data_IF_006381061071
#
_entry.id   IF_006381061071
#
_cell.length_a   1.000
_cell.length_b   1.000
_cell.length_c   1.000
_cell.angle_alpha   90.00
_cell.angle_beta   90.00
_cell.angle_gamma   90.00
#
_symmetry.space_group_name_H-M   'P 1'
#
loop_
_entity.id
_entity.type
_entity.pdbx_description
1 polymer ?
#
# COMPACT_ATOMS: atom_id res chain seq x y z
N UNK A 1 -16.71 -32.55 10.24
CA UNK A 1 -17.03 -31.27 9.44
C UNK A 1 -16.19 -30.54 9.78
N UNK A 2 -15.15 -30.42 8.09
CA UNK A 2 -14.37 -29.81 7.32
C UNK A 2 -15.05 -28.20 6.90
N UNK A 3 -14.83 -27.08 8.03
CA UNK A 3 -14.94 -25.71 7.45
C UNK A 3 -15.20 -25.45 6.22
N UNK A 4 -15.76 -24.63 5.63
CA UNK A 4 -16.49 -24.53 4.43
C UNK A 4 -14.86 -23.20 3.99
N UNK A 5 -14.50 -22.38 5.37
CA UNK A 5 -13.28 -21.81 5.57
C UNK A 5 -12.36 -22.89 5.35
N UNK A 6 -12.14 -23.50 4.23
CA UNK A 6 -10.56 -24.16 4.13
C UNK A 6 -9.06 -23.06 4.92
N UNK A 7 -8.63 -23.88 5.73
CA UNK A 7 -7.56 -23.60 5.88
C UNK A 7 -6.68 -22.16 5.16
N UNK A 8 -6.38 -20.97 5.20
CA UNK A 8 -5.26 -20.34 4.72
C UNK A 8 -4.21 -20.47 4.95
N UNK A 9 -3.07 -20.90 4.34
CA UNK A 9 -2.08 -21.28 4.77
C UNK A 9 -1.35 -19.58 5.34
N UNK A 10 -1.82 -18.79 4.00
CA UNK A 10 -1.09 -17.47 4.39
C UNK A 10 -2.62 -16.42 4.38
N UNK A 11 -2.70 -15.37 5.16
CA UNK A 11 -3.61 -14.55 5.47
C UNK A 11 -3.71 -13.45 4.39
N UNK A 12 -3.92 -13.60 3.54
CA UNK A 12 -4.27 -12.70 2.35
C UNK A 12 -5.39 -11.75 2.62
N UNK A 13 -5.26 -10.11 2.93
CA UNK A 13 -6.45 -9.37 2.58
C UNK A 13 -6.39 -8.17 1.44
N UNK A 14 -7.11 -8.09 0.87
CA UNK A 14 -7.87 -7.48 -0.46
C UNK A 14 -8.80 -6.68 -0.40
N UNK A 15 -8.20 -4.89 -0.52
CA UNK A 15 -8.87 -4.04 -0.63
C UNK A 15 -9.21 -3.42 -1.97
N UNK A 16 -9.95 -3.68 -2.86
CA UNK A 16 -10.06 -3.03 -3.82
C UNK A 16 -10.90 -1.46 -3.82
N UNK A 17 -11.04 -0.40 -4.32
CA UNK A 17 -11.64 0.45 -4.54
C UNK A 17 -11.16 1.57 -6.21
N UNK A 18 -12.44 1.82 -5.79
CA UNK A 18 -12.52 3.36 -7.06
C UNK A 18 -11.60 4.70 -7.02
N UNK A 19 -10.87 4.78 -8.00
CA UNK A 19 -10.17 5.67 -7.93
C UNK A 19 -10.44 6.15 -9.05
N UNK A 20 -10.32 7.96 -9.29
CA UNK A 20 -10.37 8.80 -10.02
C UNK A 20 -8.80 9.09 -10.29
N UNK A 21 -8.03 9.03 -10.92
CA UNK A 21 -6.68 9.63 -11.26
C UNK A 21 -6.68 10.84 -12.33
N UNK A 22 -5.74 11.96 -11.76
CA UNK A 22 -5.52 12.48 -12.55
C UNK A 22 -4.62 11.99 -13.79
N UNK A 23 -3.87 11.09 -14.13
CA UNK A 23 -3.14 11.09 -15.10
C UNK A 23 -3.68 10.00 -15.80
N UNK A 24 -4.34 8.59 -15.30
CA UNK A 24 -4.96 7.59 -15.94
C UNK A 24 -6.39 7.39 -16.00
N UNK A 25 -6.94 8.57 -15.78
CA UNK A 25 -8.77 8.27 -15.31
C UNK A 25 -8.70 7.44 -14.56
N UNK A 26 -10.26 7.05 -15.10
CA UNK A 26 -10.54 6.14 -13.69
C UNK A 26 -9.97 4.64 -13.65
N UNK A 27 -9.89 3.95 -12.54
CA UNK A 27 -9.32 2.71 -12.12
C UNK A 27 -9.62 2.09 -11.05
N UNK A 28 -9.17 1.11 -10.87
CA UNK A 28 -9.78 0.34 -9.19
C UNK A 28 -7.98 0.41 -8.80
N UNK A 29 -8.03 0.71 -7.49
CA UNK A 29 -6.71 1.05 -7.00
C UNK A 29 -7.22 -0.40 -5.98
N UNK A 30 -6.24 -1.47 -5.44
CA UNK A 30 -6.29 -2.79 -4.76
C UNK A 30 -4.63 -2.45 -4.00
N UNK A 31 -5.19 -2.47 -2.47
CA UNK A 31 -4.37 -3.09 -1.50
C UNK A 31 -4.13 -4.01 -0.93
N UNK A 32 -2.93 -4.92 -1.26
CA UNK A 32 -2.97 -6.26 -0.90
C UNK A 32 -2.38 -6.13 0.49
N UNK A 33 -2.47 -6.76 1.59
CA UNK A 33 -2.07 -6.75 2.78
C UNK A 33 -1.85 -8.49 3.31
N UNK A 34 -0.53 -8.58 3.28
CA UNK A 34 0.13 -9.85 3.64
C UNK A 34 -0.01 -9.95 5.11
N UNK A 35 -0.27 -10.99 5.88
CA UNK A 35 0.61 -11.50 6.99
C UNK A 35 2.21 -11.85 7.33
N UNK A 36 2.97 -11.47 7.70
CA UNK A 36 4.09 -12.21 7.25
C UNK A 36 4.70 -13.39 8.18
N UNK A 37 4.09 -13.62 9.31
CA UNK A 37 4.47 -14.56 10.24
C UNK A 37 4.61 -16.16 9.57
N UNK A 38 3.67 -16.49 9.16
CA UNK A 38 3.42 -17.60 8.15
C UNK A 38 4.75 -17.77 7.04
N UNK A 39 4.87 -16.41 6.52
CA UNK A 39 5.90 -16.54 5.42
C UNK A 39 7.37 -17.08 5.35
N UNK A 40 8.02 -17.47 4.45
CA UNK A 40 9.35 -18.42 4.62
C UNK A 40 10.50 -17.31 3.86
N UNK A 41 11.40 -16.65 5.04
CA UNK A 41 12.39 -16.18 4.16
C UNK A 41 13.37 -16.84 4.36
N UNK A 42 14.26 -16.59 3.31
CA UNK A 42 16.00 -17.44 3.32
C UNK A 42 16.73 -15.79 3.44
N UNK A 43 18.01 -16.60 3.99
CA UNK A 43 19.18 -16.20 4.26
C UNK A 43 19.93 -15.79 2.91
N UNK A 44 19.96 -13.94 2.84
CA UNK A 44 20.60 -13.66 1.85
C UNK A 44 21.75 -13.38 2.57
N UNK A 45 22.78 -12.96 1.24
CA UNK A 45 24.02 -12.13 1.55
C UNK A 45 23.94 -10.97 2.72
N UNK A 46 25.28 -11.17 3.41
CA UNK A 46 25.25 -9.62 4.21
C UNK A 46 24.29 -10.13 5.32
N UNK A 47 23.92 -11.16 6.19
CA UNK A 47 22.67 -11.19 7.15
C UNK A 47 21.37 -11.05 6.50
N UNK A 48 21.08 -10.58 5.09
CA UNK A 48 19.80 -9.95 4.79
C UNK A 48 18.87 -11.10 4.55
N UNK A 49 17.29 -10.83 4.79
CA UNK A 49 16.37 -11.76 4.78
C UNK A 49 15.45 -11.42 3.48
N UNK A 50 15.60 -12.58 2.49
CA UNK A 50 14.98 -12.55 1.33
C UNK A 50 13.63 -13.30 1.24
N UNK A 51 12.75 -12.26 0.78
CA UNK A 51 11.32 -12.95 0.47
C UNK A 51 10.68 -13.00 -0.92
N UNK A 52 10.63 -14.27 -1.54
CA UNK A 52 10.01 -14.29 -2.98
C UNK A 52 8.51 -14.52 -2.79
N UNK A 53 7.75 -13.83 -3.43
CA UNK A 53 6.53 -14.07 -3.85
C UNK A 53 5.99 -14.23 -4.97
N UNK A 54 4.67 -14.70 -4.99
CA UNK A 54 3.76 -14.71 -6.40
C UNK A 54 2.76 -14.04 -6.05
N UNK A 55 2.21 -12.74 -6.80
CA UNK A 55 0.40 -12.90 -6.36
C UNK A 55 -0.02 -12.90 -8.06
N UNK A 56 -0.62 -13.45 -8.60
CA UNK A 56 -1.73 -13.57 -9.54
C UNK A 56 -3.38 -13.01 -9.08
N UNK A 57 -4.17 -11.60 -9.47
CA UNK A 57 -4.81 -10.98 -9.41
C UNK A 57 -5.93 -10.99 -10.63
N UNK A 58 -6.67 -11.12 -10.36
CA UNK A 58 -7.79 -10.92 -11.40
C UNK A 58 -9.37 -9.75 -10.99
N UNK A 59 -9.75 -9.89 -12.04
CA UNK A 59 -11.27 -8.83 -12.09
C UNK A 59 -11.81 -9.23 -13.39
N UNK A 60 -13.29 -10.40 -12.94
CA UNK A 60 -14.16 -10.32 -13.23
C UNK A 60 -15.49 -9.41 -13.40
N UNK A 61 -16.09 -9.83 -14.76
CA UNK A 61 -17.30 -8.44 -15.03
C UNK A 61 -18.52 -9.53 -14.59
N UNK A 62 -19.59 -8.54 -14.58
CA UNK A 62 -20.79 -9.34 -14.63
C UNK A 62 -21.44 -10.69 -15.35
N UNK A 63 -20.58 -10.82 -16.19
CA UNK A 63 -20.67 -12.07 -17.21
C UNK A 63 -19.70 -13.15 -16.89
N UNK A 64 -18.66 -12.89 -15.98
CA UNK A 64 -17.74 -14.06 -15.27
C UNK A 64 -16.64 -14.21 -16.63
N UNK A 65 -16.37 -12.52 -17.51
CA UNK A 65 -15.76 -12.64 -18.00
C UNK A 65 -14.19 -12.06 -17.35
N UNK A 66 -12.95 -12.16 -17.64
CA UNK A 66 -11.88 -12.04 -16.95
C UNK A 66 -11.77 -10.53 -18.07
N UNK A 67 -11.71 -9.26 -17.26
CA UNK A 67 -11.50 -8.25 -17.35
C UNK A 67 -10.21 -7.54 -17.74
N UNK A 68 -9.17 -8.00 -16.63
CA UNK A 68 -8.18 -7.80 -16.35
C UNK A 68 -7.53 -8.66 -15.52
N UNK A 69 -6.06 -8.62 -15.93
CA UNK A 69 -5.11 -10.13 -15.15
C UNK A 69 -4.23 -9.87 -15.02
N UNK A 70 -3.81 -9.72 -13.69
CA UNK A 70 -1.84 -9.47 -13.60
C UNK A 70 -1.42 -10.65 -12.62
N UNK A 71 -0.38 -10.99 -13.35
CA UNK A 71 0.70 -12.18 -12.35
C UNK A 71 1.95 -10.91 -12.22
N UNK A 72 2.35 -11.16 -10.75
CA UNK A 72 3.62 -10.86 -10.67
C UNK A 72 4.44 -11.79 -9.62
N UNK A 73 5.74 -11.87 -10.16
CA UNK A 73 6.71 -12.12 -8.96
C UNK A 73 7.32 -10.69 -8.32
N UNK A 74 6.95 -10.90 -6.90
CA UNK A 74 7.87 -10.00 -5.82
C UNK A 74 9.27 -10.80 -5.40
N UNK A 75 10.15 -10.03 -5.17
CA UNK A 75 11.38 -9.97 -4.76
C UNK A 75 11.73 -9.58 -3.89
N UNK A 76 11.86 -9.50 -2.79
CA UNK A 76 12.43 -8.65 -1.44
C UNK A 76 13.34 -8.65 -0.63
N UNK A 77 14.04 -8.10 -0.53
CA UNK A 77 15.23 -8.48 0.79
C UNK A 77 15.41 -7.48 1.77
N UNK A 78 15.10 -7.37 3.40
CA UNK A 78 15.20 -7.02 4.07
C UNK A 78 16.52 -7.02 4.84
N UNK A 79 16.99 -5.92 5.63
CA UNK A 79 18.14 -5.89 6.96
C UNK A 79 17.50 -5.99 8.31
N UNK A 80 18.04 -6.81 9.17
CA UNK A 80 17.71 -7.26 10.33
C UNK A 80 16.18 -6.31 10.78
N UNK A 81 16.67 -4.90 11.03
CA UNK A 81 15.52 -4.14 11.72
C UNK A 81 13.65 -3.88 10.36
N UNK A 82 14.83 -4.15 9.76
CA UNK A 82 13.30 -4.16 8.50
C UNK A 82 12.27 -5.60 8.45
N UNK A 83 12.85 -6.72 8.41
CA UNK A 83 12.23 -8.10 8.96
C UNK A 83 11.77 -7.82 9.92
N UNK A 84 12.05 -7.79 11.41
CA UNK A 84 11.70 -7.61 12.67
C UNK A 84 10.36 -7.17 12.35
N UNK A 85 10.51 -5.65 11.70
CA UNK A 85 9.11 -4.59 11.54
C UNK A 85 8.18 -5.88 10.65
N UNK A 86 8.39 -6.08 9.34
CA UNK A 86 7.69 -6.35 8.71
C UNK A 86 7.03 -8.04 9.29
N UNK A 87 7.78 -8.58 10.13
CA UNK A 87 7.22 -9.61 10.99
C UNK A 87 6.10 -9.19 11.69
N UNK A 88 6.37 -7.81 12.28
CA UNK A 88 4.96 -7.12 13.12
C UNK A 88 4.43 -6.49 12.25
N UNK A 89 4.04 -6.25 11.54
CA UNK A 89 3.29 -5.17 10.83
C UNK A 89 2.60 -6.10 9.47
N UNK A 90 3.05 -6.96 9.01
CA UNK A 90 3.01 -7.01 7.65
C UNK A 90 3.37 -6.33 6.53
N UNK A 91 2.83 -6.85 5.27
CA UNK A 91 3.49 -6.31 4.05
C UNK A 91 2.14 -5.71 2.87
N UNK A 92 2.29 -4.53 2.82
CA UNK A 92 1.42 -3.23 1.77
C UNK A 92 1.87 -3.91 0.79
N UNK A 93 1.07 -4.28 -0.04
CA UNK A 93 1.04 -3.91 -1.61
C UNK A 93 -0.51 -3.15 -2.49
N UNK A 94 0.48 -2.19 -3.51
CA UNK A 94 -0.43 -1.53 -4.17
C UNK A 94 -0.82 -1.99 -5.90
N UNK A 95 -1.43 -2.67 -6.31
CA UNK A 95 -2.18 -2.23 -7.61
C UNK A 95 -3.16 -1.68 -8.36
N UNK A 96 -2.82 -0.87 -9.18
CA UNK A 96 -3.56 -0.40 -10.27
C UNK A 96 -4.73 -1.06 -11.44
N UNK A 97 -6.06 -1.51 -11.54
CA UNK A 97 -6.36 -1.95 -12.43
C UNK A 97 -7.18 -1.32 -13.67
N UNK A 98 -6.89 -1.02 -14.83
CA UNK A 98 -7.42 -0.24 -15.77
C UNK A 98 -8.75 -1.01 -15.76
N UNK A 99 -10.13 -0.53 -16.05
CA UNK A 99 -11.29 -1.10 -16.16
C UNK A 99 -12.09 -0.69 -17.24
N UNK A 100 -11.82 -0.87 -18.72
CA UNK A 100 -12.45 -0.58 -19.84
C UNK A 100 -14.25 -0.10 -19.55
N UNK A 101 -14.86 -0.36 -18.72
CA UNK A 101 -16.28 -0.31 -18.71
C UNK A 101 -16.89 -0.14 -17.17
N UNK A 102 -17.60 0.66 -16.99
CA UNK A 102 -18.80 0.86 -15.79
C UNK A 102 -19.42 -0.11 -15.20
N UNK A 103 -19.50 -1.03 -14.12
CA UNK A 103 -20.42 -2.01 -13.92
C UNK A 103 -19.67 -2.94 -12.91
N UNK A 104 -20.31 -3.86 -12.38
CA UNK A 104 -20.01 -4.82 -11.23
C UNK A 104 -18.57 -5.35 -11.47
N UNK A 105 -17.93 -5.77 -10.43
CA UNK A 105 -16.86 -6.62 -10.77
C UNK A 105 -16.11 -7.41 -9.45
N UNK A 106 -16.02 -8.75 -9.87
CA UNK A 106 -15.65 -9.69 -8.66
C UNK A 106 -13.94 -10.12 -8.61
N UNK A 107 -13.37 -8.92 -8.00
CA UNK A 107 -11.84 -9.44 -7.84
C UNK A 107 -11.71 -10.63 -7.12
N UNK A 108 -10.75 -11.45 -7.52
CA UNK A 108 -9.98 -12.46 -7.15
C UNK A 108 -8.51 -12.39 -7.06
N UNK A 109 -7.75 -12.65 -5.77
CA UNK A 109 -6.15 -12.83 -5.84
C UNK A 109 -5.73 -14.21 -5.21
N UNK A 110 -4.56 -14.79 -5.67
CA UNK A 110 -4.05 -15.81 -4.89
C UNK A 110 -2.64 -15.19 -4.32
N UNK A 111 -1.76 -15.68 -3.98
CA UNK A 111 -0.31 -15.28 -2.90
C UNK A 111 -0.23 -16.90 -2.61
N UNK A 112 1.11 -16.58 -3.30
CA UNK A 112 1.87 -17.70 -2.73
C UNK A 112 3.79 -17.66 -2.80
N UNK A 113 4.03 -18.23 -1.81
CA UNK A 113 4.97 -17.96 -0.80
C UNK A 113 6.00 -18.92 -2.29
N UNK A 114 7.40 -18.81 -2.35
CA UNK A 114 7.64 -19.60 -3.61
C UNK A 114 8.22 -20.35 -2.72
N UNK A 115 8.78 -20.53 -1.24
CA UNK A 115 10.00 -21.02 -0.91
C UNK A 115 9.28 -21.90 -0.03
N UNK A 116 8.17 -21.97 0.70
CA UNK A 116 7.29 -22.95 1.48
C UNK A 116 6.18 -23.64 0.17
N UNK A 117 5.72 -23.03 -0.96
CA UNK A 117 4.53 -23.39 -1.56
C UNK A 117 3.22 -22.66 -0.60
N UNK A 118 3.36 -22.53 0.49
CA UNK A 118 1.96 -21.92 1.00
C UNK A 118 1.13 -20.86 0.15
N UNK A 119 -0.03 -21.00 0.01
CA UNK A 119 -0.46 -19.73 -0.41
C UNK A 119 -1.78 -19.62 0.13
N UNK A 120 -2.40 -18.12 0.14
CA UNK A 120 -3.83 -17.26 0.55
C UNK A 120 -4.04 -16.87 -0.87
N UNK A 121 -5.98 -16.72 -0.34
CA UNK A 121 -6.74 -16.38 -1.41
C UNK A 121 -7.53 -15.00 -0.92
N UNK A 122 -7.97 -14.00 -1.60
CA UNK A 122 -8.83 -13.15 -1.37
C UNK A 122 -9.82 -12.86 -2.26
N UNK A 123 -11.29 -12.59 -2.02
CA UNK A 123 -11.85 -12.58 -3.06
C UNK A 123 -12.91 -11.03 -2.62
N UNK A 124 -13.79 -10.49 -3.09
CA UNK A 124 -13.70 -8.96 -2.96
C UNK A 124 -15.37 -8.23 -4.28
N UNK A 125 -16.10 -7.93 -3.84
CA UNK A 125 -17.00 -7.43 -5.48
C UNK A 125 -16.81 -5.86 -5.07
N UNK A 126 -17.21 -5.09 -6.19
CA UNK A 126 -16.92 -3.40 -6.41
C UNK A 126 -17.40 -3.09 -7.21
N UNK A 127 -18.52 -1.79 -7.51
CA UNK A 127 -18.81 -1.33 -8.05
C UNK A 127 -18.23 -0.21 -8.81
N UNK A 128 -18.14 -0.29 -9.87
CA UNK A 128 -17.25 1.12 -10.71
C UNK A 128 -18.42 1.44 -11.54
N UNK A 129 -18.12 2.95 -11.31
CA UNK A 129 -19.20 4.05 -11.26
C UNK A 129 -18.57 4.62 -12.86
N UNK A 130 -20.38 4.94 -13.69
CA UNK A 130 -20.10 5.53 -14.75
C UNK A 130 -20.25 6.92 -14.65
N UNK A 131 -18.67 7.61 -14.91
CA UNK A 131 -18.57 8.45 -14.89
C UNK A 131 -19.13 9.60 -16.32
N UNK A 132 -19.29 9.02 -17.29
CA UNK A 132 -19.92 9.68 -18.56
C UNK A 132 -21.40 10.31 -18.13
N UNK A 133 -22.18 9.81 -17.34
CA UNK A 133 -23.48 10.16 -16.84
C UNK A 133 -23.26 11.26 -15.97
N UNK A 134 -22.63 12.13 -15.65
CA UNK A 134 -22.31 13.43 -14.78
C UNK A 134 -23.16 13.13 -13.23
N UNK A 135 -23.14 12.00 -12.63
CA UNK A 135 -23.59 11.48 -11.93
C UNK A 135 -22.45 11.59 -10.55
N UNK A 136 -22.38 12.42 -9.42
CA UNK A 136 -21.53 12.24 -8.56
C UNK A 136 -21.39 10.43 -7.87
N UNK A 137 -19.78 10.82 -7.99
CA UNK A 137 -19.00 9.41 -7.74
C UNK A 137 -18.48 9.52 -6.63
N UNK A 138 -18.09 8.65 -5.90
CA UNK A 138 -17.25 8.32 -4.96
C UNK A 138 -16.16 7.93 -4.94
N UNK A 139 -14.77 8.21 -4.89
CA UNK A 139 -13.66 7.75 -4.72
C UNK A 139 -13.80 6.86 -3.21
N UNK A 140 -13.02 5.71 -3.04
CA UNK A 140 -12.37 5.50 -2.23
C UNK A 140 -11.74 6.06 -1.32
N UNK A 141 -11.82 6.09 0.33
CA UNK A 141 -11.17 7.00 1.30
C UNK A 141 -10.18 5.95 2.07
N UNK A 142 -9.28 6.52 1.97
CA UNK A 142 -7.55 5.38 2.07
C UNK A 142 -7.22 6.56 3.52
N UNK A 143 -6.43 5.75 5.07
CA UNK A 143 -6.34 6.50 5.69
C UNK A 143 -4.50 5.86 6.04
N UNK A 144 -3.60 7.07 5.85
CA UNK A 144 -2.19 6.53 6.09
C UNK A 144 -1.76 7.23 7.50
N UNK A 145 -1.45 6.63 8.05
CA UNK A 145 -0.52 7.05 9.80
C UNK A 145 0.74 7.29 8.47
N UNK A 146 1.75 8.45 9.21
CA UNK A 146 3.07 8.57 9.41
C UNK A 146 3.70 7.63 9.82
N UNK A 147 4.98 6.93 9.16
CA UNK A 147 5.96 6.22 10.28
C UNK A 147 5.87 7.00 11.76
N UNK A 148 5.81 6.27 12.73
CA UNK A 148 5.95 7.17 14.31
C UNK A 148 7.63 6.81 14.17
N UNK A 149 8.49 8.27 13.94
CA UNK A 149 9.09 9.00 14.29
C UNK A 149 9.45 8.48 15.94
N UNK A 150 10.32 8.08 16.06
CA UNK A 150 10.74 7.88 17.35
C UNK A 150 11.35 9.24 18.45
N UNK A 151 9.92 10.21 18.46
CA UNK A 151 10.59 11.38 18.57
C UNK A 151 10.37 11.03 20.30
N UNK A 152 11.58 10.56 21.32
CA UNK A 152 11.65 10.85 22.43
C UNK A 152 10.20 11.83 22.87
N UNK A 153 9.65 11.06 23.82
CA UNK A 153 8.52 11.98 24.63
C UNK A 153 9.38 12.32 25.50
N UNK A 154 9.67 13.44 24.99
CA UNK A 154 10.20 14.47 26.22
C UNK A 154 9.04 15.04 27.13
N UNK A 155 9.08 14.11 28.40
CA UNK A 155 8.50 14.46 29.67
C UNK A 155 8.17 16.32 29.47
N UNK A 156 6.94 16.64 29.03
CA UNK A 156 6.79 18.30 29.55
C UNK A 156 7.42 18.63 30.90
N UNK A 157 8.40 19.51 30.95
CA UNK A 157 8.82 20.40 32.27
C UNK A 157 8.10 20.36 32.97
N UNK A 158 7.93 20.34 33.85
CA UNK A 158 6.82 20.96 35.01
C UNK A 158 6.87 22.71 34.65
N UNK A 159 5.97 22.86 34.26
CA UNK A 159 5.09 24.52 33.36
C UNK A 159 5.20 25.36 34.60
N UNK A 160 6.48 25.75 35.49
CA UNK A 160 6.55 27.10 36.15
C UNK A 160 5.61 28.15 35.57
N UNK A 161 4.51 28.38 36.65
CA UNK A 161 4.01 29.46 36.05
C UNK A 161 4.41 30.54 36.72
N UNK A 162 5.71 31.33 36.08
CA UNK A 162 5.75 32.60 36.62
C UNK A 162 4.70 33.70 35.89
N UNK A 163 4.15 34.45 36.62
CA UNK A 163 3.09 35.48 36.19
C UNK A 163 3.64 36.59 35.88
N UNK A 164 4.04 37.01 34.59
CA UNK A 164 4.57 37.98 34.03
C UNK A 164 3.48 39.12 34.11
N UNK A 165 3.32 40.55 34.33
CA UNK A 165 2.74 41.11 34.10
C UNK A 165 2.57 41.92 32.96
N UNK A 166 1.51 42.32 31.97
CA UNK A 166 1.31 42.77 30.73
C UNK A 166 1.64 43.61 30.31
N UNK A 167 2.98 43.69 29.90
CA UNK A 167 3.65 45.06 29.01
C UNK A 167 3.47 44.89 27.14
N UNK A 168 3.37 46.10 26.78
CA UNK A 168 2.70 46.20 25.31
C UNK A 168 4.02 45.49 24.42
N UNK A 169 3.28 45.19 22.99
CA UNK A 169 3.23 45.49 21.46
C UNK A 169 4.51 45.22 20.86
N UNK A 170 5.18 44.39 20.46
CA UNK A 170 5.96 44.39 19.29
C UNK A 170 5.71 43.40 18.33
N UNK A 171 5.04 43.48 16.66
CA UNK A 171 5.05 42.66 15.86
C UNK A 171 6.20 42.60 15.07
N UNK A 172 6.34 41.05 15.15
CA UNK A 172 7.57 40.11 13.42
C UNK A 172 6.28 39.19 13.56
N UNK A 173 5.99 38.69 12.15
CA UNK A 173 5.44 38.00 11.37
C UNK A 173 6.21 37.64 10.61
N UNK A 174 6.59 35.86 10.29
CA UNK A 174 6.77 35.55 9.24
C UNK A 174 8.19 35.59 8.26
N UNK A 175 9.18 34.46 8.44
CA UNK A 175 9.64 33.90 7.61
C UNK A 175 10.69 32.41 7.29
N UNK A 176 10.13 31.22 7.30
CA UNK A 176 10.60 30.11 6.78
C UNK A 176 10.20 28.93 6.76
N UNK A 177 9.20 29.17 5.33
CA UNK A 177 9.67 28.02 4.46
C UNK A 177 10.42 28.08 3.61
N UNK A 178 11.20 27.27 3.84
CA UNK A 178 12.22 26.10 2.66
C UNK A 178 13.16 25.53 3.16
N UNK A 179 12.96 23.70 3.36
CA UNK A 179 13.84 22.88 2.91
C UNK A 179 12.87 21.48 3.00
N UNK A 180 13.01 20.61 2.53
CA UNK A 180 12.63 19.40 1.69
C UNK A 180 11.37 19.48 0.46
N UNK A 181 11.71 20.55 -0.14
CA UNK A 181 11.00 19.73 -1.50
C UNK A 181 12.47 19.23 -2.56
N UNK A 182 13.30 18.37 -1.96
CA UNK A 182 14.44 17.87 -3.06
C UNK A 182 15.03 16.88 -2.63
N UNK A 183 14.45 15.54 -2.44
CA UNK A 183 14.64 14.51 -2.16
C UNK A 183 13.74 13.12 -2.66
N UNK A 184 12.47 13.49 -3.58
CA UNK A 184 11.66 12.14 -3.58
C UNK A 184 11.66 12.27 -5.09
N UNK A 185 12.10 12.73 -5.97
CA UNK A 185 12.91 11.92 -7.70
C UNK A 185 13.82 11.45 -7.95
N UNK A 186 14.74 10.78 -7.22
CA UNK A 186 15.67 10.11 -7.68
C UNK A 186 16.51 8.81 -8.06
N UNK A 187 14.91 8.27 -7.21
CA UNK A 187 15.18 6.69 -6.93
C UNK A 187 13.66 6.44 -8.55
N UNK A 188 13.34 6.94 -8.92
CA UNK A 188 12.55 6.67 -10.26
C UNK A 188 12.63 6.66 -11.83
N UNK A 189 13.71 7.15 -11.59
CA UNK A 189 14.32 7.69 -13.34
C UNK A 189 15.18 6.61 -13.88
N UNK A 190 15.51 5.28 -13.69
CA UNK A 190 16.85 4.70 -13.65
C UNK A 190 15.93 3.57 -14.94
N UNK A 191 14.89 3.57 -15.50
CA UNK A 191 14.78 2.24 -16.44
C UNK A 191 14.37 2.97 -17.79
N UNK A 192 14.39 3.80 -18.52
CA UNK A 192 13.96 4.00 -19.30
C UNK A 192 14.78 4.55 -20.82
N UNK A 193 15.77 4.41 -20.90
CA UNK A 193 17.04 5.06 -22.05
C UNK A 193 18.12 3.84 -21.76
N UNK A 194 17.83 2.84 -22.55
CA UNK A 194 18.92 2.11 -23.35
C UNK A 194 18.07 1.00 -24.09
N UNK A 195 17.20 1.95 -25.32
CA UNK A 195 17.05 0.80 -26.71
C UNK A 195 17.14 1.68 -27.93
N UNK A 196 18.16 3.32 -28.25
CA UNK A 196 17.91 3.07 -29.64
C UNK A 196 19.31 3.01 -29.85
N UNK A 197 20.54 2.14 -30.79
CA UNK A 197 21.17 2.04 -31.45
C UNK A 197 20.95 1.09 -32.03
#
# INVERSE_FOLDING_TARGET
MMSPLGKRDLPLRMTPYFFNSSKLGPLVRTLFYFDCSNLTFKDGPNGQKQLNLEIAAFAFDEKGATSDMTANRINLSFNESQYQQVLANGLAYRRDFTLKKPGAYQFRAVLRDSESGLTGSASQFIQVPDLSKKRLAMSGLVLTAPPATDEKIRKPAPRRVTRQPPTRRSAVNALCQKILSNRLDSIWRGHLQRDNR
#
